data_IF_467158785617
#
_entry.id   IF_467158785617
#
_cell.length_a   1.000
_cell.length_b   1.000
_cell.length_c   1.000
_cell.angle_alpha   90.00
_cell.angle_beta   90.00
_cell.angle_gamma   90.00
#
_symmetry.space_group_name_H-M   'P 1'
#
loop_
_entity.id
_entity.type
_entity.pdbx_description
1 polymer ?
#
# COMPACT_ATOMS: atom_id res chain seq x y z
N UNK A 1 21.09 -5.56 2.15
CA UNK A 1 20.12 -5.05 2.06
C UNK A 1 19.00 -4.48 0.37
N UNK A 2 17.81 -5.17 0.79
CA UNK A 2 17.67 -4.64 -0.86
C UNK A 2 17.18 -2.97 -0.27
N UNK A 3 17.10 -1.86 -1.11
CA UNK A 3 16.69 -0.89 -0.98
C UNK A 3 15.40 -0.49 -0.47
N UNK A 4 15.06 0.21 0.18
CA UNK A 4 13.37 0.16 0.37
C UNK A 4 13.37 1.24 -0.57
N UNK A 5 11.35 1.21 -1.41
CA UNK A 5 11.27 2.66 -1.65
C UNK A 5 11.13 3.59 -0.88
N UNK A 6 10.98 5.05 -1.56
CA UNK A 6 10.61 6.36 -0.84
C UNK A 6 9.04 5.98 -0.29
N UNK A 7 9.18 7.57 0.23
CA UNK A 7 7.43 7.19 0.72
C UNK A 7 6.42 7.74 0.04
N UNK A 8 7.35 8.57 -1.12
CA UNK A 8 6.11 8.99 -2.33
C UNK A 8 5.76 8.00 -3.20
N UNK A 9 7.17 7.08 -3.78
CA UNK A 9 6.77 6.10 -4.47
C UNK A 9 6.19 5.10 -4.01
N UNK A 10 6.07 4.82 -2.19
CA UNK A 10 5.28 3.75 -1.96
C UNK A 10 3.57 4.09 -1.98
N UNK A 11 3.09 5.70 -1.97
CA UNK A 11 2.56 6.18 -1.85
C UNK A 11 1.45 5.88 -3.26
N UNK A 12 2.70 6.55 -4.09
CA UNK A 12 1.89 6.25 -5.54
C UNK A 12 1.24 4.24 -5.83
N UNK A 13 2.40 3.56 -5.37
CA UNK A 13 2.23 2.08 -5.53
C UNK A 13 1.12 1.88 -4.73
N UNK A 14 0.52 2.36 -3.48
CA UNK A 14 -0.77 1.93 -2.60
C UNK A 14 -1.77 2.66 -3.22
N UNK A 15 -1.72 4.06 -4.10
CA UNK A 15 -2.82 4.45 -4.57
C UNK A 15 -3.30 3.65 -5.95
N UNK A 16 -2.26 2.94 -6.83
CA UNK A 16 -2.63 2.44 -7.22
C UNK A 16 -3.74 1.19 -7.38
N UNK A 17 -2.55 0.37 -6.49
CA UNK A 17 -3.43 -0.95 -5.50
C UNK A 17 -4.40 -0.80 -5.80
N UNK A 18 -5.00 0.03 -4.76
CA UNK A 18 -6.35 1.04 -4.21
C UNK A 18 -7.42 0.83 -5.59
N UNK A 19 -6.86 1.92 -6.88
CA UNK A 19 -7.69 2.23 -7.73
C UNK A 19 -7.76 0.60 -8.50
N UNK A 20 -7.23 -0.76 -8.37
CA UNK A 20 -7.28 -1.50 -9.40
C UNK A 20 -8.10 -2.86 -8.54
N UNK A 21 -7.74 -2.50 -7.50
CA UNK A 21 -8.53 -3.56 -6.50
C UNK A 21 -10.21 -2.87 -6.56
N UNK A 22 -10.37 -1.65 -6.70
CA UNK A 22 -11.50 -0.87 -6.55
C UNK A 22 -11.80 -0.87 -4.91
N UNK A 23 -10.69 -0.76 -3.68
CA UNK A 23 -10.87 -0.65 -2.63
C UNK A 23 -11.62 0.31 -2.08
N UNK A 24 -12.66 0.50 -1.28
CA UNK A 24 -13.25 1.63 -1.10
C UNK A 24 -13.34 2.52 0.33
N UNK A 25 -13.05 1.47 1.20
CA UNK A 25 -12.79 1.70 2.73
C UNK A 25 -11.65 0.98 3.36
N UNK A 26 -11.73 1.41 4.54
CA UNK A 26 -10.97 0.75 5.29
C UNK A 26 -10.88 -0.93 5.49
N UNK A 27 -11.97 -1.24 5.25
CA UNK A 27 -12.13 -2.91 5.44
C UNK A 27 -11.68 -3.44 4.39
N UNK A 28 -11.28 -2.74 3.08
CA UNK A 28 -9.95 -3.28 2.02
C UNK A 28 -9.04 -3.39 2.21
N UNK A 29 -8.63 -2.73 3.55
CA UNK A 29 -7.50 -2.30 3.71
C UNK A 29 -6.18 -4.12 3.91
N UNK A 30 -7.09 -5.17 4.26
CA UNK A 30 -6.48 -6.20 4.23
C UNK A 30 -5.72 -6.84 2.91
N UNK A 31 -6.87 -6.76 1.72
CA UNK A 31 -6.70 -6.61 0.45
C UNK A 31 -5.61 -6.17 -0.31
N UNK A 32 -5.36 -5.17 0.02
CA UNK A 32 -4.25 -3.68 -0.85
C UNK A 32 -2.79 -4.34 -0.32
N UNK A 33 -2.56 -4.62 1.52
CA UNK A 33 -1.41 -4.79 1.83
C UNK A 33 -1.09 -6.16 1.34
N UNK A 34 -2.27 -7.29 1.28
CA UNK A 34 -2.16 -8.29 0.72
C UNK A 34 -1.17 -8.42 -0.86
N UNK A 35 -2.38 -7.90 -1.77
CA UNK A 35 -1.52 -7.00 -2.87
C UNK A 35 -0.33 -6.46 -2.84
N UNK A 36 -0.08 -5.59 -2.20
CA UNK A 36 1.11 -4.64 -1.74
C UNK A 36 2.15 -5.68 -2.06
N UNK A 37 2.19 -6.83 -0.55
CA UNK A 37 2.90 -8.02 -0.19
C UNK A 37 3.33 -9.08 -1.16
N UNK A 38 2.70 -9.23 -2.34
CA UNK A 38 2.22 -10.34 -3.00
C UNK A 38 3.88 -9.27 -4.98
N UNK A 39 3.01 -7.99 -4.69
CA UNK A 39 4.23 -7.37 -5.66
C UNK A 39 5.34 -7.30 -5.59
N UNK A 40 5.47 -6.41 -4.07
CA UNK A 40 6.72 -5.47 -3.62
C UNK A 40 7.50 -5.56 -2.11
N UNK A 41 7.27 -7.08 -1.84
CA UNK A 41 7.46 -8.15 -0.53
C UNK A 41 8.92 -7.52 0.01
N UNK A 42 9.64 -6.97 -0.85
CA UNK A 42 11.10 -6.61 0.00
C UNK A 42 10.99 -4.78 -0.40
N UNK A 43 10.65 -4.71 -0.85
CA UNK A 43 10.44 -2.56 -1.48
C UNK A 43 10.28 -1.81 -0.48
N UNK A 44 9.22 -2.56 -0.03
CA UNK A 44 8.17 -1.40 1.37
C UNK A 44 8.31 -2.09 2.40
N UNK A 45 8.56 -0.61 3.68
CA UNK A 45 8.17 -0.69 4.71
C UNK A 45 6.76 -1.13 5.60
N UNK A 46 6.26 -2.20 5.33
CA UNK A 46 4.84 -2.22 6.14
C UNK A 46 4.41 -1.68 6.74
N UNK A 47 5.22 -1.29 7.98
CA UNK A 47 5.40 -0.57 9.25
C UNK A 47 4.85 0.99 9.43
N UNK A 48 5.15 1.36 7.85
CA UNK A 48 4.93 2.74 7.45
C UNK A 48 3.96 2.48 6.27
N UNK A 49 3.73 1.44 5.77
CA UNK A 49 2.34 1.62 4.25
C UNK A 49 1.02 1.46 4.45
N UNK A 50 1.08 0.47 5.93
CA UNK A 50 -0.13 0.52 6.27
C UNK A 50 -1.02 1.88 7.04
N UNK A 51 -0.18 3.22 7.98
CA UNK A 51 -1.36 3.82 7.76
C UNK A 51 -1.78 5.09 6.52
N UNK A 52 -0.08 4.74 5.68
CA UNK A 52 -0.28 5.13 4.39
C UNK A 52 -1.80 4.88 4.05
N UNK A 53 -2.33 3.70 3.76
CA UNK A 53 -3.10 2.74 2.70
C UNK A 53 -4.11 3.27 4.17
N UNK A 54 -4.54 3.75 5.24
CA UNK A 54 -5.47 4.02 5.96
C UNK A 54 -6.16 5.40 5.11
N UNK A 55 -5.01 5.94 5.21
CA UNK A 55 -5.51 7.35 5.16
C UNK A 55 -5.76 7.56 3.78
N UNK A 56 -5.49 6.95 2.27
CA UNK A 56 -5.86 6.89 1.08
C UNK A 56 -7.07 6.29 1.14
N UNK A 57 -7.55 5.49 1.42
CA UNK A 57 -9.24 4.81 1.71
C UNK A 57 -9.95 5.85 2.58
N UNK A 58 -9.52 6.55 3.57
CA UNK A 58 -10.09 7.30 4.15
C UNK A 58 -10.37 8.85 3.94
N UNK A 59 -9.58 9.09 2.48
CA UNK A 59 -9.61 10.62 2.09
C UNK A 59 -10.87 10.46 0.67
#
# INVERSE_FOLDING_TARGET
LPEQLGEEETKKICADIISKLGASSVKDMGKVIGELKRLHTDEIDFAKAGPLIKELLNS
#
